data_IF_962846798960
#
_entry.id   IF_962846798960
#
_cell.length_a   1.000
_cell.length_b   1.000
_cell.length_c   1.000
_cell.angle_alpha   90.00
_cell.angle_beta   90.00
_cell.angle_gamma   90.00
#
_symmetry.space_group_name_H-M   'P 1'
#
loop_
_entity.id
_entity.type
_entity.pdbx_description
1 polymer ?
#
# COMPACT_ATOMS: atom_id res chain seq x y z
N UNK A 1 -25.77 2.35 3.33
CA UNK A 1 -24.80 1.64 4.33
C UNK A 1 -23.31 1.94 4.09
N UNK A 2 -22.68 1.97 5.58
CA UNK A 2 -20.97 2.87 5.31
C UNK A 2 -21.14 4.04 4.96
N UNK A 3 -21.82 5.10 5.13
CA UNK A 3 -21.53 6.62 4.57
C UNK A 3 -20.66 6.97 5.05
N UNK A 4 -20.53 7.16 6.02
CA UNK A 4 -19.04 7.39 6.51
C UNK A 4 -17.83 6.73 6.17
N UNK A 5 -17.69 5.55 6.07
CA UNK A 5 -16.66 5.10 5.48
C UNK A 5 -16.51 5.43 3.90
N UNK A 6 -17.71 5.35 3.36
CA UNK A 6 -17.89 5.60 1.60
C UNK A 6 -16.71 7.25 1.95
N UNK A 7 -17.55 8.28 2.42
CA UNK A 7 -16.54 9.36 2.33
C UNK A 7 -15.18 9.37 3.00
N UNK A 8 -14.85 8.75 3.68
CA UNK A 8 -13.31 8.67 4.14
C UNK A 8 -12.40 7.84 2.98
N UNK A 9 -13.11 6.95 2.79
CA UNK A 9 -12.57 6.16 1.42
C UNK A 9 -12.32 6.95 0.13
N UNK A 10 -13.48 8.14 -0.48
CA UNK A 10 -13.43 9.03 -1.06
C UNK A 10 -12.48 9.80 -1.06
N UNK A 11 -12.49 10.59 0.30
CA UNK A 11 -11.44 11.51 0.89
C UNK A 11 -9.67 11.05 0.21
N UNK A 12 -9.55 10.00 0.85
CA UNK A 12 -8.45 9.02 0.81
C UNK A 12 -8.14 9.05 -0.34
N UNK A 13 -8.41 8.52 -1.54
CA UNK A 13 -8.64 8.43 -3.33
C UNK A 13 -8.52 9.39 -3.83
N UNK A 14 -9.07 10.64 -3.19
CA UNK A 14 -8.99 11.87 -3.85
C UNK A 14 -7.48 12.90 -3.38
N UNK A 15 -7.07 12.11 -2.40
CA UNK A 15 -5.38 12.59 -1.83
C UNK A 15 -4.59 11.91 -2.99
N UNK A 16 -5.03 10.82 -3.64
CA UNK A 16 -4.02 10.31 -4.19
C UNK A 16 -3.60 11.08 -5.93
N UNK A 17 -4.27 11.45 -6.75
CA UNK A 17 -4.17 13.07 -7.51
C UNK A 17 -3.45 13.82 -6.95
N UNK A 18 -3.90 14.79 -5.52
CA UNK A 18 -3.50 15.83 -4.88
C UNK A 18 -1.50 15.46 -4.54
N UNK A 19 -1.51 14.72 -4.02
CA UNK A 19 0.31 13.99 -4.25
C UNK A 19 0.98 13.52 -4.98
N UNK A 20 0.15 13.36 -6.50
CA UNK A 20 0.67 13.46 -7.33
C UNK A 20 0.89 11.33 -7.56
N UNK A 21 0.32 11.02 -6.75
CA UNK A 21 0.43 9.25 -7.00
C UNK A 21 0.22 8.58 -8.07
N UNK A 22 -1.08 9.03 -8.92
CA UNK A 22 -1.79 8.69 -10.02
C UNK A 22 -1.70 9.14 -11.18
N UNK A 23 -1.81 8.79 -12.19
CA UNK A 23 -2.05 9.27 -13.39
C UNK A 23 -3.25 8.51 -13.80
N UNK A 24 -4.66 9.78 -14.78
CA UNK A 24 -5.77 9.54 -14.81
C UNK A 24 -6.69 8.30 -13.74
N UNK A 25 -7.01 7.11 -14.09
CA UNK A 25 -7.72 6.60 -13.28
C UNK A 25 -6.72 5.44 -12.42
N UNK A 26 -5.41 5.48 -12.92
CA UNK A 26 -5.29 4.65 -12.24
C UNK A 26 -5.13 4.88 -10.70
N UNK A 27 -5.17 3.10 -9.92
CA UNK A 27 -4.14 3.64 -8.31
C UNK A 27 -5.76 3.53 -7.56
N UNK A 28 -5.83 3.51 -6.54
CA UNK A 28 -6.91 3.04 -5.21
C UNK A 28 -7.10 3.08 -4.12
N UNK A 29 -7.67 3.36 -3.46
CA UNK A 29 -7.68 3.35 -1.88
C UNK A 29 -8.98 2.23 -1.53
N UNK A 30 -8.70 1.12 -0.63
CA UNK A 30 -9.84 0.47 0.40
C UNK A 30 -9.75 1.12 1.59
N UNK A 31 -10.63 0.70 2.80
CA UNK A 31 -10.56 0.39 3.79
C UNK A 31 -11.81 -0.71 4.62
N UNK A 32 -11.53 -1.28 5.42
CA UNK A 32 -12.93 -1.84 6.30
C UNK A 32 -12.66 -1.43 7.38
N UNK A 33 -14.60 -2.15 7.60
CA UNK A 33 -15.24 -2.01 8.83
C UNK A 33 -15.36 -3.15 8.94
N UNK A 34 -14.34 -3.63 10.11
CA UNK A 34 -13.86 -4.93 10.91
C UNK A 34 -15.45 -5.32 11.93
N UNK A 35 -16.09 -4.70 12.15
CA UNK A 35 -17.21 -4.52 12.84
C UNK A 35 -18.06 -5.50 12.14
N UNK A 36 -18.21 -4.68 10.56
CA UNK A 36 -19.48 -5.14 9.95
C UNK A 36 -18.59 -6.53 9.10
N UNK A 37 -17.73 -6.39 8.47
CA UNK A 37 -16.75 -7.36 7.64
C UNK A 37 -16.85 -7.10 6.45
N UNK A 38 -17.41 -5.80 6.04
CA UNK A 38 -17.47 -5.19 4.94
C UNK A 38 -16.57 -4.09 4.50
N UNK A 39 -15.85 -3.76 3.63
CA UNK A 39 -14.83 -2.82 2.74
C UNK A 39 -15.04 -2.21 1.73
N UNK A 40 -14.77 -0.80 1.82
CA UNK A 40 -15.16 0.26 0.86
C UNK A 40 -14.16 0.20 -0.29
N UNK A 41 -14.33 0.33 -1.37
CA UNK A 41 -13.27 0.13 -2.38
C UNK A 41 -13.53 1.69 -3.44
N UNK A 42 -12.64 2.57 -4.53
CA UNK A 42 -12.79 2.89 -5.52
C UNK A 42 -13.59 1.89 -6.57
N UNK A 43 -14.73 2.68 -7.26
CA UNK A 43 -14.77 2.12 -8.61
C UNK A 43 -13.56 2.10 -9.52
N UNK A 44 -13.60 0.78 -10.53
CA UNK A 44 -13.31 0.70 -11.68
C UNK A 44 -13.47 1.88 -12.57
N UNK A 45 -12.74 2.44 -13.13
CA UNK A 45 -12.49 3.65 -14.55
C UNK A 45 -13.16 4.89 -14.34
N UNK A 46 -13.70 5.01 -13.07
CA UNK A 46 -14.10 6.41 -12.91
C UNK A 46 -12.68 7.55 -12.98
N UNK A 47 -12.93 8.49 -13.43
CA UNK A 47 -12.22 9.56 -12.97
C UNK A 47 -12.51 10.14 -11.94
N UNK A 48 -11.23 10.74 -11.37
CA UNK A 48 -11.29 11.46 -9.72
C UNK A 48 -11.54 12.68 -10.06
N UNK A 49 -12.13 13.60 -10.98
CA UNK A 49 -12.84 14.47 -11.16
C UNK A 49 -14.26 14.93 -11.37
N UNK A 50 -14.61 13.46 -11.80
CA UNK A 50 -16.45 13.42 -11.61
C UNK A 50 -16.58 11.93 -10.03
N UNK A 51 -15.81 11.53 -9.63
CA UNK A 51 -16.26 10.55 -8.92
C UNK A 51 -16.83 11.34 -7.28
N UNK A 52 -17.67 10.80 -6.95
CA UNK A 52 -18.15 11.54 -5.47
C UNK A 52 -18.08 10.03 -4.55
N UNK A 53 -18.35 10.49 -3.05
CA UNK A 53 -18.71 9.26 -2.33
C UNK A 53 -19.69 8.50 -2.46
N UNK A 54 -20.82 8.34 -3.24
CA UNK A 54 -21.68 7.68 -3.49
C UNK A 54 -21.39 6.62 -4.48
N UNK A 55 -20.41 6.79 -5.10
CA UNK A 55 -19.74 5.96 -5.96
C UNK A 55 -19.09 4.61 -5.55
N UNK A 56 -18.62 5.32 -4.34
CA UNK A 56 -17.95 4.11 -3.40
C UNK A 56 -18.19 2.72 -3.62
N UNK A 57 -17.61 1.31 -3.48
CA UNK A 57 -18.52 0.25 -4.13
C UNK A 57 -18.00 -0.69 -2.38
N UNK A 58 -19.02 -0.94 -2.21
CA UNK A 58 -19.22 -1.94 -0.68
C UNK A 58 -19.20 -3.36 -1.44
N UNK A 59 -17.79 -4.09 -0.70
CA UNK A 59 -18.24 -5.34 -0.98
C UNK A 59 -17.84 -6.27 0.77
N UNK A 60 -18.25 -7.29 0.22
CA UNK A 60 -17.66 -7.97 1.97
C UNK A 60 -16.27 -9.06 1.68
N UNK A 61 -16.22 -9.93 2.98
CA UNK A 61 -15.13 -10.63 2.77
C UNK A 61 -14.93 -12.43 1.82
N UNK A 62 -16.27 -12.53 1.32
CA UNK A 62 -16.31 -13.55 -0.15
C UNK A 62 -16.11 -13.31 -1.36
N UNK A 63 -16.18 -11.68 -1.29
CA UNK A 63 -15.79 -11.08 -2.52
C UNK A 63 -17.00 -10.62 -3.30
N UNK A 64 -18.47 -10.76 -2.60
CA UNK A 64 -19.66 -9.97 -3.04
C UNK A 64 -19.32 -9.13 -3.38
N UNK A 65 -19.90 -8.15 -4.34
CA UNK A 65 -20.26 -6.48 -4.61
C UNK A 65 -21.64 -6.46 -3.16
N UNK A 66 -21.80 -6.04 -2.01
CA UNK A 66 -22.94 -5.71 -1.49
C UNK A 66 -23.77 -4.65 -1.73
N UNK A 67 -23.23 -3.58 -2.04
CA UNK A 67 -23.66 -1.91 -2.56
C UNK A 67 -22.57 -1.32 -3.58
N UNK A 68 -23.13 -0.53 -4.76
CA UNK A 68 -22.61 0.22 -5.29
C UNK A 68 -22.95 0.24 -6.82
N UNK A 69 -23.40 0.80 -7.48
CA UNK A 69 -24.04 0.68 -8.63
C UNK A 69 -22.59 0.55 -9.88
N UNK A 70 -21.43 0.71 -9.20
CA UNK A 70 -20.70 0.38 -10.24
C UNK A 70 -19.74 -0.75 -10.15
N UNK A 71 -18.88 -1.05 -11.05
CA UNK A 71 -18.02 -2.75 -10.65
C UNK A 71 -16.50 -2.00 -9.66
N UNK A 72 -16.23 -2.44 -8.58
CA UNK A 72 -15.36 -2.48 -8.00
C UNK A 72 -14.13 -2.33 -8.76
N UNK A 73 -13.38 -1.63 -8.11
CA UNK A 73 -11.47 -1.44 -9.08
C UNK A 73 -11.37 -3.05 -9.24
N UNK A 74 -10.44 -3.29 -10.25
CA UNK A 74 -10.04 -4.62 -10.72
C UNK A 74 -9.15 -5.04 -9.50
N UNK A 75 -8.43 -4.16 -8.66
CA UNK A 75 -7.82 -4.99 -7.99
C UNK A 75 -8.48 -5.69 -6.45
N UNK A 76 -9.30 -5.21 -6.22
CA UNK A 76 -10.27 -5.81 -5.52
C UNK A 76 -9.85 -7.08 -4.90
N UNK A 77 -9.73 -8.34 -5.52
CA UNK A 77 -9.31 -9.66 -5.16
C UNK A 77 -8.12 -9.34 -4.22
N UNK A 78 -7.20 -8.33 -4.69
CA UNK A 78 -5.44 -8.05 -3.98
C UNK A 78 -6.09 -7.77 -2.98
N UNK A 79 -7.10 -6.89 -2.45
CA UNK A 79 -7.57 -6.27 -0.99
C UNK A 79 -7.76 -6.91 -0.50
N UNK A 80 -8.56 -7.75 -0.78
CA UNK A 80 -9.43 -9.05 -0.18
C UNK A 80 -8.91 -9.78 0.57
N UNK A 81 -7.64 -10.25 0.12
CA UNK A 81 -6.31 -11.43 0.33
C UNK A 81 -5.47 -10.72 1.82
N UNK A 82 -5.40 -9.60 1.39
CA UNK A 82 -4.79 -8.39 2.41
C UNK A 82 -5.54 -8.33 3.63
N UNK A 83 -6.94 -8.24 3.56
CA UNK A 83 -7.49 -7.81 4.57
C UNK A 83 -8.02 -9.26 5.10
N UNK A 84 -8.68 -10.39 4.74
CA UNK A 84 -8.32 -11.83 5.11
C UNK A 84 -7.18 -12.44 5.81
N UNK A 85 -5.88 -11.97 5.57
CA UNK A 85 -4.69 -12.71 5.92
C UNK A 85 -4.20 -11.75 6.75
N UNK A 86 -4.03 -10.48 7.10
CA UNK A 86 -3.83 -9.57 7.87
C UNK A 86 -4.80 -8.65 8.92
N UNK A 87 -5.65 -8.96 10.32
CA UNK A 87 -6.41 -7.82 10.68
C UNK A 87 -6.20 -6.86 11.24
N UNK A 88 -4.80 -6.18 11.34
CA UNK A 88 -4.09 -5.57 11.63
C UNK A 88 -4.58 -4.25 10.93
N UNK A 89 -4.50 -4.76 9.45
CA UNK A 89 -5.09 -3.60 8.12
C UNK A 89 -6.24 -2.91 8.38
N UNK A 90 -6.42 -1.95 8.13
CA UNK A 90 -7.77 -1.21 7.70
C UNK A 90 -8.08 -0.50 6.53
N UNK A 91 -6.87 -0.08 6.23
CA UNK A 91 -6.67 0.66 4.45
C UNK A 91 -5.74 0.12 3.88
N UNK A 92 -5.70 -0.13 2.57
CA UNK A 92 -4.76 -0.48 1.89
C UNK A 92 -5.31 0.86 0.17
N UNK A 93 -3.78 0.78 -0.14
CA UNK A 93 -3.77 1.66 -1.27
C UNK A 93 -2.90 0.78 -2.36
N UNK A 94 -3.07 0.94 -3.72
CA UNK A 94 -2.14 0.45 -5.04
C UNK A 94 -2.50 1.76 -5.85
N UNK A 95 -0.92 1.94 -6.57
CA UNK A 95 -0.81 3.11 -7.12
C UNK A 95 0.62 2.37 -8.10
N UNK A 96 0.57 3.28 -9.21
CA UNK A 96 1.82 2.99 -10.44
C UNK A 96 2.66 4.17 -10.23
N UNK A 97 2.58 5.02 -8.98
CA UNK A 97 3.59 6.10 -8.97
C UNK A 97 4.48 5.70 -9.39
N UNK A 98 5.83 6.51 -9.72
CA UNK A 98 6.62 6.44 -10.55
C UNK A 98 7.80 5.99 -10.12
N UNK A 99 8.36 6.20 -8.76
CA UNK A 99 10.07 5.99 -8.74
C UNK A 99 9.34 4.55 -7.77
N UNK A 100 8.30 4.18 -7.09
CA UNK A 100 8.07 2.83 -6.16
C UNK A 100 7.79 1.45 -7.52
N UNK A 101 6.87 2.38 -8.54
CA UNK A 101 6.98 1.29 -9.83
C UNK A 101 8.16 1.16 -10.66
N UNK A 102 9.12 2.12 -10.17
CA UNK A 102 10.57 1.68 -11.29
C UNK A 102 11.74 0.81 -10.53
N UNK A 103 11.21 1.05 -9.23
CA UNK A 103 11.96 -0.20 -8.52
C UNK A 103 11.33 -1.41 -8.77
N UNK A 104 9.71 -1.38 -8.20
CA UNK A 104 9.37 -2.98 -8.42
C UNK A 104 9.58 -3.54 -10.10
N UNK A 105 9.48 -2.55 -11.39
CA UNK A 105 10.21 -3.34 -12.08
C UNK A 105 11.18 -3.87 -12.42
N UNK A 106 12.52 -3.20 -11.35
CA UNK A 106 13.83 -3.72 -11.04
C UNK A 106 13.88 -5.04 -10.45
N UNK A 107 12.69 -5.61 -9.78
CA UNK A 107 12.50 -6.89 -8.94
C UNK A 107 13.84 -6.35 -7.40
N UNK A 108 14.11 -5.16 -7.61
CA UNK A 108 14.74 -4.75 -6.18
C UNK A 108 13.76 -4.36 -4.56
N UNK A 109 14.25 -4.81 -3.66
CA UNK A 109 13.62 -3.89 -2.26
C UNK A 109 14.26 -2.86 -2.31
N UNK A 110 13.91 -2.06 -1.75
CA UNK A 110 14.03 -0.29 -1.52
C UNK A 110 15.06 -0.73 -0.17
N UNK A 111 16.25 -0.67 -0.23
CA UNK A 111 17.09 -0.47 0.85
C UNK A 111 17.09 0.94 1.92
N UNK A 112 16.87 0.64 3.46
CA UNK A 112 16.92 1.69 3.75
C UNK A 112 18.37 2.46 4.34
N UNK A 113 18.12 3.55 3.27
CA UNK A 113 19.92 4.43 3.19
C UNK A 113 19.28 5.35 4.31
N UNK A 114 18.30 5.94 4.75
CA UNK A 114 18.56 7.10 5.83
C UNK A 114 17.25 7.51 6.86
N UNK A 115 17.01 8.12 7.40
CA UNK A 115 16.49 8.58 8.53
C UNK A 115 15.15 8.77 8.14
N UNK A 116 14.37 8.89 7.29
CA UNK A 116 13.52 9.36 6.65
C UNK A 116 12.42 8.19 6.23
N UNK A 117 13.14 7.01 5.88
CA UNK A 117 13.00 5.93 5.30
C UNK A 117 12.90 4.65 6.96
N UNK A 118 14.09 5.02 7.77
CA UNK A 118 13.68 4.30 8.93
C UNK A 118 12.65 4.32 9.73
N UNK A 119 12.01 6.04 9.64
CA UNK A 119 11.02 6.32 10.52
C UNK A 119 9.50 6.01 10.34
N UNK A 120 9.36 5.22 8.74
CA UNK A 120 8.16 4.97 8.75
C UNK A 120 8.46 3.35 8.12
N UNK A 121 9.53 2.73 8.05
CA UNK A 121 9.57 1.28 7.68
C UNK A 121 10.64 0.53 8.45
N UNK A 122 10.51 -0.28 8.79
CA UNK A 122 11.42 -0.81 9.74
C UNK A 122 12.19 -2.15 8.46
N UNK A 123 13.13 -1.40 8.18
CA UNK A 123 14.64 -1.92 7.37
C UNK A 123 14.01 -1.86 6.16
N UNK A 124 14.78 -2.64 5.09
CA UNK A 124 13.80 -2.81 3.39
C UNK A 124 12.18 -2.30 3.04
N UNK A 125 11.61 -1.58 2.48
CA UNK A 125 10.63 -2.46 1.52
C UNK A 125 10.81 -3.04 0.80
N UNK A 126 10.08 -4.67 0.79
CA UNK A 126 10.67 -5.57 -0.23
C UNK A 126 9.94 -5.71 -1.00
N UNK A 127 10.44 -6.31 -2.68
CA UNK A 127 10.07 -6.32 -3.78
C UNK A 127 9.74 -8.04 -3.87
N UNK A 128 8.30 -8.28 -3.82
CA UNK A 128 7.93 -9.80 -4.47
C UNK A 128 8.24 -10.06 -5.83
N UNK A 129 8.66 -11.72 -6.15
CA UNK A 129 8.99 -12.02 -7.19
C UNK A 129 7.97 -11.42 -8.18
N UNK A 130 8.18 -12.03 -9.21
CA UNK A 130 7.03 -11.97 -10.71
C UNK A 130 6.17 -13.06 -10.40
N UNK A 131 4.74 -12.94 -10.85
CA UNK A 131 4.10 -13.80 -11.11
C UNK A 131 4.18 -14.88 -11.89
N UNK A 132 4.05 -16.20 -11.62
CA UNK A 132 3.90 -17.35 -12.96
C UNK A 132 3.21 -17.53 -14.06
N UNK A 133 3.67 -17.79 -14.98
CA UNK A 133 2.83 -17.79 -15.94
C UNK A 133 1.37 -18.39 -15.67
N UNK A 134 1.17 -19.44 -14.75
CA UNK A 134 0.28 -20.25 -14.29
C UNK A 134 -0.93 -19.42 -13.75
N UNK A 135 -0.15 -18.77 -12.21
CA UNK A 135 -1.10 -17.19 -11.85
C UNK A 135 -1.22 -15.88 -12.68
N UNK A 136 -0.20 -15.38 -13.83
CA UNK A 136 -0.99 -14.53 -14.55
C UNK A 136 -2.63 -14.75 -15.51
N UNK A 137 -2.52 -16.26 -15.90
CA UNK A 137 -3.23 -16.45 -16.73
C UNK A 137 -4.51 -17.28 -15.98
N UNK A 138 -4.66 -17.27 -14.86
CA UNK A 138 -5.82 -17.21 -13.88
C UNK A 138 -6.03 -16.30 -12.99
N UNK A 139 -6.30 -16.20 -11.58
CA UNK A 139 -7.00 -15.31 -11.27
C UNK A 139 -5.65 -14.33 -10.63
N UNK A 140 -5.10 -13.71 -11.68
CA UNK A 140 -3.94 -12.45 -11.83
C UNK A 140 -4.13 -11.29 -10.29
N UNK A 141 -5.11 -10.84 -9.96
CA UNK A 141 -4.83 -10.03 -9.37
C UNK A 141 -5.09 -10.73 -7.90
N UNK A 142 -5.88 -11.89 -7.72
CA UNK A 142 -6.11 -12.74 -6.19
C UNK A 142 -4.85 -13.63 -5.84
N UNK A 143 -3.85 -14.00 -6.80
CA UNK A 143 -2.69 -14.49 -6.83
C UNK A 143 -1.67 -13.32 -6.77
N UNK A 144 -1.99 -12.37 -6.62
CA UNK A 144 -0.83 -11.16 -6.00
C UNK A 144 -1.54 -10.98 -4.92
N UNK A 145 -2.13 -11.36 -4.24
CA UNK A 145 -2.54 -10.79 -2.52
C UNK A 145 -1.91 -12.23 -2.20
N UNK A 146 -2.52 -13.37 -2.67
CA UNK A 146 -1.43 -14.70 -1.93
C UNK A 146 -0.35 -14.61 -2.11
N UNK A 147 0.19 -13.95 -3.17
CA UNK A 147 1.62 -13.91 -3.28
C UNK A 147 2.02 -12.83 -2.21
N UNK A 148 1.90 -12.20 -1.83
CA UNK A 148 2.25 -10.56 -1.02
C UNK A 148 2.16 -11.51 0.87
N UNK A 149 1.24 -12.44 0.85
CA UNK A 149 0.65 -12.78 2.12
C UNK A 149 1.73 -13.90 2.42
N UNK A 150 1.77 -14.53 1.76
CA UNK A 150 2.84 -15.92 1.33
C UNK A 150 4.48 -15.24 1.44
N UNK A 151 5.01 -14.11 0.77
CA UNK A 151 5.83 -13.75 1.21
C UNK A 151 6.35 -12.61 2.29
N UNK A 152 5.22 -12.29 2.89
CA UNK A 152 5.64 -11.75 4.33
C UNK A 152 5.38 -12.66 5.50
N UNK A 153 4.62 -13.88 5.60
CA UNK A 153 4.82 -14.87 6.19
C UNK A 153 6.57 -15.77 6.10
N UNK A 154 6.59 -15.55 4.43
CA UNK A 154 7.92 -16.10 4.49
C UNK A 154 9.38 -15.76 5.21
N UNK A 155 9.00 -14.15 4.96
CA UNK A 155 10.49 -13.05 5.51
C UNK A 155 10.09 -13.06 6.98
N UNK A 156 8.98 -13.26 7.33
CA UNK A 156 8.41 -12.75 8.76
C UNK A 156 8.31 -11.63 9.48
N UNK A 157 7.89 -10.59 8.64
CA UNK A 157 7.82 -9.23 8.56
C UNK A 157 7.02 -8.83 9.53
N UNK A 158 6.93 -8.40 10.27
CA UNK A 158 5.38 -7.77 10.60
C UNK A 158 5.06 -6.44 9.74
N UNK A 159 4.40 -7.03 8.93
CA UNK A 159 3.22 -6.28 8.47
C UNK A 159 3.26 -4.44 8.62
N UNK A 160 2.71 -4.48 10.07
CA UNK A 160 2.84 -2.56 10.41
C UNK A 160 3.72 -2.01 10.61
N UNK A 161 5.31 -3.10 10.84
CA UNK A 161 6.29 -2.02 10.80
C UNK A 161 6.69 -1.82 9.26
N UNK A 162 6.26 -2.80 8.33
CA UNK A 162 6.75 -2.44 7.01
C UNK A 162 5.74 -2.47 6.33
N UNK A 163 5.05 -1.54 6.52
CA UNK A 163 3.42 -0.95 5.60
C UNK A 163 3.29 -0.97 4.11
N UNK A 164 4.46 -1.41 3.51
CA UNK A 164 4.01 -2.04 1.76
C UNK A 164 5.39 -2.69 1.79
N UNK A 165 4.66 -2.55 0.26
CA UNK A 165 5.53 -3.93 -0.63
C UNK A 165 5.32 -3.44 -2.01
N UNK A 166 6.40 -3.55 -2.80
CA UNK A 166 6.65 -3.62 -4.56
C UNK A 166 6.22 -5.31 -4.99
N UNK A 167 4.96 -4.78 -5.68
CA UNK A 167 5.00 -6.01 -6.90
C UNK A 167 5.93 -6.13 -8.24
N UNK A 168 6.62 -7.20 -7.91
CA UNK A 168 7.43 -6.78 -9.70
C UNK A 168 6.75 -6.84 -10.62
N UNK A 169 6.80 -6.38 -11.28
CA UNK A 169 6.52 -5.68 -13.00
C UNK A 169 5.04 -5.03 -12.54
N UNK A 170 4.43 -5.01 -11.87
CA UNK A 170 3.23 -4.25 -11.43
C UNK A 170 3.16 -2.57 -10.80
N UNK A 171 3.77 -2.69 -9.48
CA UNK A 171 4.05 -1.65 -8.60
C UNK A 171 3.68 -1.69 -7.46
N UNK A 172 4.03 -0.54 -6.68
CA UNK A 172 3.05 -0.84 -5.47
C UNK A 172 2.05 -0.73 -4.45
N UNK A 173 2.08 -1.48 -3.54
CA UNK A 173 0.86 -1.73 -2.82
C UNK A 173 1.78 -1.28 -0.79
N UNK A 174 0.73 -0.48 -0.57
CA UNK A 174 0.69 0.37 0.87
C UNK A 174 -0.54 0.39 1.69
N UNK A 175 -0.23 0.39 3.00
CA UNK A 175 -1.42 0.02 4.03
C UNK A 175 -1.07 0.52 5.47
N UNK A 176 -2.29 0.76 5.98
CA UNK A 176 -2.38 1.09 7.48
C UNK A 176 -3.54 0.97 8.39
N UNK A 177 -3.40 1.49 9.52
CA UNK A 177 -5.03 0.83 10.36
C UNK A 177 -6.07 1.66 9.91
N UNK A 178 -6.33 2.62 8.84
CA UNK A 178 -7.22 3.24 7.99
C UNK A 178 -6.67 3.69 6.47
N UNK A 179 -7.65 4.14 5.77
CA UNK A 179 -7.10 4.58 4.25
C UNK A 179 -6.63 6.07 4.30
N UNK A 180 -6.39 6.86 5.84
CA UNK A 180 -5.48 7.98 5.52
C UNK A 180 -4.25 7.86 5.92
N UNK A 181 -3.83 6.94 6.96
CA UNK A 181 -2.55 6.18 6.96
C UNK A 181 -1.96 5.56 5.89
N UNK A 182 -2.92 4.74 5.11
CA UNK A 182 -2.38 4.02 4.02
C UNK A 182 -2.17 4.61 2.58
N UNK A 183 -2.70 6.11 2.76
CA UNK A 183 -2.19 7.16 1.30
C UNK A 183 -1.19 7.59 2.10
N UNK A 184 -0.79 7.96 3.29
CA UNK A 184 -0.01 8.76 3.97
C UNK A 184 1.55 7.55 3.48
N UNK A 185 1.64 6.59 3.84
CA UNK A 185 2.45 5.16 3.87
C UNK A 185 2.44 5.29 2.26
N UNK A 186 2.21 5.65 1.17
CA UNK A 186 1.92 5.77 0.21
C UNK A 186 3.24 7.04 -0.50
N UNK A 187 2.42 7.91 0.36
CA UNK A 187 2.98 9.33 -0.07
C UNK A 187 4.98 8.92 0.51
N UNK A 188 4.96 8.72 1.54
CA UNK A 188 6.44 8.32 2.28
C UNK A 188 6.86 7.13 1.05
N UNK A 189 6.46 6.20 0.75
CA UNK A 189 7.03 4.92 -0.16
C UNK A 189 7.31 5.74 -1.33
N UNK A 190 6.97 6.61 -1.50
CA UNK A 190 7.19 7.26 -3.35
C UNK A 190 8.62 8.36 -3.07
N UNK A 191 8.47 9.20 -2.09
CA UNK A 191 9.52 9.75 -1.95
C UNK A 191 10.91 9.08 -1.33
N UNK A 192 10.62 8.26 -0.27
CA UNK A 192 11.63 7.08 -0.30
C UNK A 192 12.54 6.26 -1.14
N UNK A 193 11.37 6.06 -2.10
CA UNK A 193 11.93 5.41 -3.44
C UNK A 193 12.62 6.04 -4.37
N UNK A 194 12.15 7.40 -4.23
CA UNK A 194 12.99 8.66 -5.04
C UNK A 194 14.42 8.98 -4.42
N UNK A 195 14.14 9.02 -3.25
CA UNK A 195 15.84 9.24 -2.63
C UNK A 195 16.93 8.49 -2.76
N UNK A 196 16.00 6.78 -2.41
CA UNK A 196 16.70 5.87 -2.83
C UNK A 196 17.66 5.47 -4.19
N UNK A 197 16.49 6.01 -5.27
CA UNK A 197 16.81 5.99 -6.56
C UNK A 197 18.02 7.14 -6.87
N UNK A 198 17.98 8.46 -6.19
CA UNK A 198 18.83 9.30 -6.46
C UNK A 198 20.28 8.89 -5.99
N UNK A 199 20.53 8.57 -4.26
CA UNK A 199 21.67 7.67 -3.44
C UNK A 199 22.29 7.34 -4.52
N UNK A 200 21.61 6.11 -4.80
CA UNK A 200 22.17 5.10 -6.20
C UNK A 200 22.52 5.72 -7.27
N UNK A 201 22.55 7.35 -7.77
CA UNK A 201 22.61 7.39 -8.89
C UNK A 201 24.21 8.24 -8.38
N UNK A 202 24.27 8.78 -7.07
CA UNK A 202 25.70 9.40 -7.22
C UNK A 202 26.69 8.41 -6.37
N UNK A 203 25.92 7.21 -5.60
CA UNK A 203 26.69 6.54 -5.21
C UNK A 203 25.96 5.05 -5.46
N UNK A 204 27.18 4.18 -6.55
CA UNK A 204 26.24 3.24 -7.02
C UNK A 204 26.69 1.78 -5.95
N UNK A 205 27.56 2.19 -4.67
CA UNK A 205 27.86 1.03 -4.20
C UNK A 205 27.64 1.75 -2.38
N UNK A 206 26.24 2.58 -2.55
CA UNK A 206 26.50 2.90 -0.91
C UNK A 206 26.02 1.92 0.06
N UNK A 207 26.42 1.77 0.95
CA UNK A 207 26.12 0.79 1.77
C UNK A 207 24.54 1.33 2.65
N UNK A 208 23.18 0.34 3.00
CA UNK A 208 22.48 0.89 3.84
C UNK A 208 22.83 1.12 5.19
N UNK A 209 21.76 2.48 6.05
CA UNK A 209 21.97 2.97 7.04
C UNK A 209 22.43 1.72 8.22
N UNK A 210 23.18 1.55 9.18
CA UNK A 210 23.58 1.18 10.25
C UNK A 210 22.25 0.94 10.71
N UNK A 211 21.94 -0.38 11.51
CA UNK A 211 20.99 -1.00 12.68
C UNK A 211 20.58 -0.46 13.13
N UNK A 212 21.64 0.00 13.95
CA UNK A 212 21.45 1.01 14.93
C UNK A 212 20.72 2.73 15.11
N UNK A 213 20.82 3.05 13.99
CA UNK A 213 19.97 4.14 13.65
C UNK A 213 18.78 3.75 12.78
N UNK A 214 18.64 2.61 11.84
CA UNK A 214 17.18 2.58 11.56
C UNK A 214 16.59 2.28 13.00
N UNK A 215 17.14 1.50 13.82
CA UNK A 215 16.41 1.08 15.44
C UNK A 215 15.94 2.42 16.05
N UNK A 216 16.82 3.26 16.43
CA UNK A 216 16.82 4.42 16.64
C UNK A 216 15.70 5.28 16.27
N UNK A 217 15.74 5.65 15.25
CA UNK A 217 14.64 6.32 14.21
C UNK A 217 13.15 5.81 14.33
N UNK A 218 12.98 4.35 13.93
CA UNK A 218 12.20 3.39 13.80
C UNK A 218 10.98 3.89 15.00
N UNK A 219 11.96 3.23 15.86
CA UNK A 219 11.48 3.18 17.59
C UNK A 219 10.90 4.85 18.49
N UNK A 220 11.48 5.96 17.92
CA UNK A 220 11.09 7.31 18.30
C UNK A 220 9.64 7.51 18.10
N UNK A 221 9.49 6.62 16.94
CA UNK A 221 8.12 6.69 16.47
C UNK A 221 7.09 5.70 16.58
N UNK A 222 7.58 4.65 17.26
CA UNK A 222 6.79 3.44 17.23
C UNK A 222 7.17 2.58 18.10
N UNK A 223 6.09 2.45 18.90
CA UNK A 223 6.45 1.38 20.57
C UNK A 223 6.28 2.57 21.41
N UNK A 224 6.53 1.32 22.56
CA UNK A 224 6.00 2.07 24.42
C UNK A 224 6.76 2.98 24.22
N UNK A 225 7.80 3.31 24.09
CA UNK A 225 8.66 4.68 24.25
C UNK A 225 8.64 5.54 23.42
N UNK A 226 7.72 5.88 22.51
CA UNK A 226 7.65 6.62 21.59
C UNK A 226 7.92 8.11 21.78
N UNK A 227 8.72 8.76 21.33
CA UNK A 227 8.67 10.46 21.90
C UNK A 227 8.52 11.37 20.87
N UNK A 228 9.11 10.91 19.43
CA UNK A 228 8.43 11.46 18.39
C UNK A 228 7.10 12.57 17.86
N UNK A 229 6.91 13.92 18.28
CA UNK A 229 5.67 14.12 17.76
C UNK A 229 4.59 15.16 19.11
N UNK A 230 3.71 16.07 18.55
CA UNK A 230 2.84 16.85 19.95
C UNK A 230 1.82 15.65 20.79
N UNK A 231 2.31 15.15 21.43
CA UNK A 231 1.60 14.12 22.93
C UNK A 231 0.09 15.07 23.23
#
# INVERSE_FOLDING_TARGET
MLEELKKKVYEANMLLPKYGLVTFTWGNVSAIDRETGYFVIKPSGVDYEIMKPEDMVVMDLEGNRVEGRYKPSSDTPTHLELYKAFPEIGGIVHTHSSYATSWAQTGRSIPCYGTTHADYFYGEIPCVRCLTKEEINSAYEENTGHLIVSEFKRMKKDVMAVPAVLCKNLGPFSWGKDAKEAVHNAVVLEEVAKMAYRTELIHPQVAPAPQELQDKHYFRKHGANAYYGQN
#
